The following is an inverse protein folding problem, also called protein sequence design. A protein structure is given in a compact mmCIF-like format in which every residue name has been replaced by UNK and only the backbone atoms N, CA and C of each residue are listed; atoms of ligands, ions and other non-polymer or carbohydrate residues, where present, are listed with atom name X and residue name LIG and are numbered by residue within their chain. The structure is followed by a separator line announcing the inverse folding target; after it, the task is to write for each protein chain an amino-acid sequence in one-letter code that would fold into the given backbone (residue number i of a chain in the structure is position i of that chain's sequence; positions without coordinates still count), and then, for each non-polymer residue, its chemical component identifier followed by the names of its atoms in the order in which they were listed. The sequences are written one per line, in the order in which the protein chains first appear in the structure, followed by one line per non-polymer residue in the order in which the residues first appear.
data_IF_943398244403
#
_entry.id   IF_943398244403
#
_cell.length_a   1.000
_cell.length_b   1.000
_cell.length_c   1.000
_cell.angle_alpha   90.00
_cell.angle_beta   90.00
_cell.angle_gamma   90.00
#
_symmetry.space_group_name_H-M   'P 1'
#
loop_
_entity.id
_entity.type
_entity.pdbx_description
1 polymer ?
#
# COMPACT_ATOMS: atom_id res chain seq x y z
N UNK A 1 6.67 -8.56 10.22
CA UNK A 1 7.53 -7.76 10.43
C UNK A 1 8.72 -8.12 11.46
N UNK A 2 8.14 -7.64 12.77
CA UNK A 2 8.35 -8.36 14.02
C UNK A 2 8.90 -9.63 14.43
N UNK A 3 8.15 -10.68 13.84
CA UNK A 3 9.02 -11.79 14.44
C UNK A 3 10.08 -12.81 13.53
N UNK A 4 10.05 -11.57 12.25
CA UNK A 4 10.62 -12.31 11.45
C UNK A 4 12.31 -11.41 10.89
N UNK A 5 12.17 -10.53 11.54
CA UNK A 5 12.97 -9.46 10.78
C UNK A 5 13.15 -8.63 12.09
N UNK A 6 12.56 -9.48 12.95
CA UNK A 6 12.86 -8.62 14.45
C UNK A 6 12.89 -6.62 14.52
N UNK A 7 12.02 -6.07 13.21
CA UNK A 7 11.79 -4.81 13.45
C UNK A 7 10.26 -4.58 14.46
N UNK A 8 10.91 -3.72 14.87
CA UNK A 8 9.36 -2.65 15.70
C UNK A 8 9.28 -1.60 14.96
N UNK A 9 8.36 -2.04 14.29
CA UNK A 9 7.83 -0.62 13.63
C UNK A 9 6.49 0.09 13.93
N UNK A 10 5.95 1.40 13.64
CA UNK A 10 4.42 1.39 14.05
C UNK A 10 3.75 1.36 13.22
N UNK A 11 2.25 1.30 13.29
CA UNK A 11 1.33 0.37 12.01
C UNK A 11 0.42 1.36 12.12
N UNK A 12 -0.09 2.13 10.79
CA UNK A 12 -1.40 2.42 10.86
C UNK A 12 -2.28 2.02 9.63
N UNK A 13 -3.44 1.12 10.18
CA UNK A 13 -4.23 0.80 9.04
C UNK A 13 -5.41 0.96 9.09
N UNK A 14 -5.80 1.10 7.94
CA UNK A 14 -6.92 1.70 7.47
C UNK A 14 -7.69 1.04 6.77
N UNK A 15 -9.17 0.50 7.59
CA UNK A 15 -10.38 -0.18 7.25
C UNK A 15 -11.34 0.34 7.03
N UNK A 16 -12.81 0.23 5.94
CA UNK A 16 -13.65 0.96 5.70
C UNK A 16 -14.89 0.11 6.56
N UNK A 17 -14.42 -1.40 6.83
CA UNK A 17 -15.43 -2.20 7.51
C UNK A 17 -15.34 -1.92 8.74
N UNK A 18 -16.48 -1.82 9.60
CA UNK A 18 -16.52 -1.28 11.27
C UNK A 18 -16.61 -2.64 11.58
N UNK A 19 -16.95 -3.19 11.57
CA UNK A 19 -16.97 -4.91 11.98
C UNK A 19 -15.07 -5.75 12.10
N UNK A 20 -14.99 -5.71 10.72
CA UNK A 20 -13.78 -6.18 10.47
C UNK A 20 -12.52 -5.44 11.62
N UNK A 21 -12.72 -3.97 11.62
CA UNK A 21 -11.38 -3.50 12.47
C UNK A 21 -11.77 -3.91 14.10
N UNK A 22 -13.41 -3.75 14.29
CA UNK A 22 -13.64 -4.67 15.90
C UNK A 22 -12.93 -5.49 15.90
N UNK A 23 -13.51 -6.74 14.69
CA UNK A 23 -13.01 -8.18 15.11
C UNK A 23 -11.38 -8.30 15.32
N UNK A 24 -10.42 -7.87 14.58
CA UNK A 24 -9.25 -7.08 14.31
C UNK A 24 -8.63 -6.63 15.52
N UNK A 25 -9.53 -5.83 16.14
CA UNK A 25 -8.96 -5.24 17.73
C UNK A 25 -9.27 -6.43 18.71
N UNK A 26 -10.49 -6.82 18.66
CA UNK A 26 -10.29 -8.04 20.00
C UNK A 26 -10.01 -9.23 19.72
N UNK A 27 -9.67 -9.51 18.58
CA UNK A 27 -8.67 -10.90 18.19
C UNK A 27 -7.82 -11.03 18.10
N UNK A 28 -6.90 -10.15 16.86
CA UNK A 28 -5.91 -10.48 16.29
C UNK A 28 -4.54 -9.37 17.15
N UNK A 29 -5.01 -7.88 17.56
CA UNK A 29 -4.12 -7.29 17.86
C UNK A 29 -2.97 -7.59 19.29
N UNK A 30 -3.73 -8.46 19.81
CA UNK A 30 -3.45 -9.11 21.49
C UNK A 30 -1.75 -9.67 21.10
N UNK A 31 -1.20 -10.56 20.12
CA UNK A 31 -1.00 -10.95 19.04
C UNK A 31 0.77 -10.23 18.59
N UNK A 32 0.72 -8.60 18.49
CA UNK A 32 1.50 -7.64 17.40
C UNK A 32 2.23 -7.05 19.28
N UNK A 33 3.11 -6.87 19.24
CA UNK A 33 4.25 -6.41 20.19
C UNK A 33 4.07 -4.43 19.62
N UNK A 34 4.08 -4.56 18.29
CA UNK A 34 4.21 -2.64 17.88
C UNK A 34 2.96 -2.12 17.96
N UNK A 35 3.24 -1.33 18.33
CA UNK A 35 2.02 -0.11 18.36
C UNK A 35 0.96 -0.12 16.98
N UNK A 36 -0.12 -0.52 16.98
CA UNK A 36 -1.28 -0.13 16.18
C UNK A 36 -1.98 0.83 15.91
N UNK A 37 -2.25 1.69 15.35
CA UNK A 37 -3.76 2.57 15.11
C UNK A 37 -4.37 1.96 13.89
N UNK A 38 -6.06 1.56 14.48
CA UNK A 38 -6.85 1.50 13.64
C UNK A 38 -7.59 2.68 13.13
N UNK A 39 -7.72 2.87 12.06
CA UNK A 39 -8.36 3.97 11.70
C UNK A 39 -9.54 3.60 10.58
N UNK A 40 -11.13 3.44 11.17
CA UNK A 40 -12.21 3.17 10.05
C UNK A 40 -12.72 3.91 9.36
N UNK A 41 -12.09 4.28 8.31
CA UNK A 41 -12.08 4.64 7.25
C UNK A 41 -12.34 4.61 5.51
N UNK A 42 -12.46 5.40 4.99
CA UNK A 42 -12.54 5.65 3.41
C UNK A 42 -11.17 5.53 3.38
N UNK A 43 -10.03 4.51 3.03
CA UNK A 43 -8.87 4.98 2.68
C UNK A 43 -8.55 5.90 1.16
N UNK A 44 -9.30 6.47 0.47
CA UNK A 44 -9.01 7.20 -0.78
C UNK A 44 -9.16 8.89 0.27
N UNK A 45 -10.18 8.53 1.10
CA UNK A 45 -10.39 10.44 2.19
C UNK A 45 -9.11 10.19 2.58
N UNK A 46 -8.54 8.62 3.57
CA UNK A 46 -7.99 8.95 4.42
C UNK A 46 -6.26 9.29 3.93
N UNK A 47 -5.99 8.67 2.47
CA UNK A 47 -4.82 8.96 1.93
C UNK A 47 -4.41 10.65 1.60
N UNK A 48 -5.97 11.28 0.71
CA UNK A 48 -6.14 12.66 0.88
C UNK A 48 -6.13 13.42 1.61
N UNK A 49 -6.66 13.42 2.91
CA UNK A 49 -6.29 14.15 4.01
C UNK A 49 -4.96 14.26 5.30
N UNK A 50 -4.61 13.12 5.48
CA UNK A 50 -3.48 12.92 6.35
C UNK A 50 -2.29 13.18 6.13
N UNK A 51 -1.98 14.07 7.21
CA UNK A 51 -0.50 14.97 7.32
C UNK A 51 0.98 14.20 7.59
N UNK A 52 0.26 12.79 7.82
CA UNK A 52 1.18 12.39 8.44
C UNK A 52 1.86 11.22 6.84
N UNK A 53 3.62 11.42 7.73
CA UNK A 53 4.36 10.74 6.62
C UNK A 53 5.21 9.07 6.87
N UNK A 54 5.11 8.11 6.03
CA UNK A 54 5.57 6.93 6.60
C UNK A 54 7.07 6.37 5.48
N UNK A 55 7.41 5.50 6.25
CA UNK A 55 8.72 4.82 5.51
C UNK A 55 8.42 3.87 4.84
N UNK A 56 7.20 3.23 4.96
CA UNK A 56 6.14 2.50 4.04
C UNK A 56 4.54 2.95 3.89
N UNK A 57 4.20 2.43 2.59
CA UNK A 57 2.88 2.22 2.33
C UNK A 57 2.68 1.36 1.75
N UNK A 58 1.49 0.73 2.16
CA UNK A 58 0.48 -1.07 1.50
C UNK A 58 -0.54 -0.60 1.30
N UNK A 59 -0.60 -0.73 -0.34
CA UNK A 59 -2.09 -0.36 -0.80
C UNK A 59 -2.64 -2.39 -1.31
N UNK A 60 -3.35 -2.64 -0.18
CA UNK A 60 -4.29 -4.14 0.24
C UNK A 60 -5.22 -4.25 -0.15
N UNK A 61 -5.91 -3.41 -0.96
CA UNK A 61 -7.42 -3.34 -1.03
C UNK A 61 -8.03 -3.89 -2.42
N UNK A 62 -9.04 -4.73 -2.16
CA UNK A 62 -9.97 -5.57 -3.50
C UNK A 62 -11.37 -5.04 -3.09
N UNK A 63 -12.05 -5.22 -4.09
CA UNK A 63 -13.77 -6.11 -4.52
C UNK A 63 -13.42 -6.97 -5.52
N UNK A 64 -13.77 -8.26 -4.69
CA UNK A 64 -13.63 -9.66 -5.35
C UNK A 64 -12.05 -9.68 -5.68
N UNK A 65 -11.99 -9.75 -7.53
CA UNK A 65 -10.60 -9.90 -8.07
C UNK A 65 -10.08 -8.58 -8.23
N UNK A 66 -10.58 -7.59 -8.39
CA UNK A 66 -10.31 -6.41 -8.82
C UNK A 66 -9.96 -5.35 -7.75
N UNK A 67 -8.87 -4.09 -7.76
CA UNK A 67 -9.09 -3.16 -7.27
C UNK A 67 -10.14 -1.91 -7.56
N UNK A 68 -10.88 -1.46 -6.63
CA UNK A 68 -11.53 -0.44 -7.04
C UNK A 68 -11.21 0.63 -8.09
N UNK A 69 -11.69 1.56 -8.55
CA UNK A 69 -11.68 2.22 -9.92
C UNK A 69 -10.69 3.50 -9.32
N UNK A 70 -11.42 4.02 -7.76
CA UNK A 70 -10.88 5.24 -7.32
C UNK A 70 -9.49 5.14 -6.76
N UNK A 71 -9.07 4.04 -6.49
CA UNK A 71 -7.38 3.30 -6.51
C UNK A 71 -6.77 3.28 -7.31
N UNK A 72 -7.34 3.22 -8.50
CA UNK A 72 -6.37 3.07 -9.73
C UNK A 72 -6.20 4.78 -10.23
N UNK A 73 -6.53 5.35 -9.78
CA UNK A 73 -6.01 6.49 -11.04
C UNK A 73 -4.69 7.41 -10.34
N UNK A 74 -4.41 8.46 -11.12
CA UNK A 74 -2.95 8.95 -11.30
C UNK A 74 -3.08 9.70 -9.82
N UNK A 75 -4.08 10.87 -9.44
CA UNK A 75 -4.37 10.99 -8.17
C UNK A 75 -4.63 10.76 -7.08
N UNK A 76 -4.72 9.45 -6.88
CA UNK A 76 -4.44 8.50 -5.47
C UNK A 76 -3.27 7.69 -5.57
N UNK A 77 -2.78 7.77 -6.66
CA UNK A 77 -0.94 7.32 -6.70
C UNK A 77 -0.41 8.21 -6.37
N UNK A 78 -0.34 9.67 -6.83
CA UNK A 78 0.20 10.66 -6.29
C UNK A 78 -0.11 10.79 -4.74
N UNK A 79 -0.81 10.86 -4.65
CA UNK A 79 -1.01 11.26 -3.13
C UNK A 79 -0.73 10.34 -2.12
N UNK A 80 -0.64 8.69 -2.44
CA UNK A 80 0.13 7.78 -1.76
C UNK A 80 1.74 8.26 -1.65
N UNK A 81 2.12 8.77 -3.12
CA UNK A 81 3.71 8.94 -3.03
C UNK A 81 3.89 10.27 -2.14
N UNK A 82 2.87 11.32 -2.18
CA UNK A 82 3.27 12.11 -0.87
C UNK A 82 3.29 11.79 0.56
N UNK A 83 2.72 10.75 0.90
CA UNK A 83 2.54 9.99 2.19
C UNK A 83 4.19 9.34 2.34
N UNK A 84 5.18 9.23 1.48
CA UNK A 84 6.34 8.70 1.38
C UNK A 84 7.18 9.30 2.09
N UNK A 85 7.84 9.16 3.31
CA UNK A 85 8.93 9.90 3.51
C UNK A 85 10.40 9.89 2.60
N UNK A 86 11.47 10.69 1.86
CA UNK A 86 12.61 10.18 0.80
C UNK A 86 12.83 8.74 1.34
N UNK A 87 13.19 8.04 0.92
CA UNK A 87 14.03 6.59 0.32
C UNK A 87 12.61 5.85 1.06
N UNK A 88 11.40 5.83 1.21
CA UNK A 88 10.69 5.17 1.63
C UNK A 88 9.53 4.44 0.44
N UNK A 89 9.40 3.68 1.06
CA UNK A 89 8.56 2.45 -0.16
C UNK A 89 7.20 2.44 0.01
N UNK A 90 6.13 2.25 -1.23
CA UNK A 90 5.36 2.11 -1.68
C UNK A 90 4.71 0.69 -1.98
N UNK A 91 4.12 -0.20 -1.42
CA UNK A 91 3.82 -1.77 -2.33
C UNK A 91 2.45 -2.05 -2.78
N UNK A 92 1.55 -2.15 -4.00
CA UNK A 92 0.30 -2.27 -4.24
C UNK A 92 0.38 -3.03 -5.16
N UNK A 93 -0.49 -4.13 -4.22
CA UNK A 93 -0.83 -5.29 -4.35
C UNK A 93 -1.78 -5.67 -5.24
N UNK A 94 -2.09 -6.54 -6.67
CA UNK A 94 -2.40 -6.91 -7.51
C UNK A 94 -2.28 -8.63 -7.87
N UNK A 95 -4.03 -8.80 -7.90
CA UNK A 95 -4.08 -10.37 -8.25
C UNK A 95 -3.17 -10.35 -10.06
N UNK A 96 -2.24 -11.38 -10.06
CA UNK A 96 -2.10 -11.88 -11.70
C UNK A 96 -2.24 -13.44 -11.82
N UNK A 97 -2.54 -13.75 -10.89
CA UNK A 97 -2.84 -15.67 -11.18
C UNK A 97 -3.90 -15.83 -11.30
N UNK A 98 -4.14 -16.78 -11.84
CA UNK A 98 -5.64 -17.52 -12.07
C UNK A 98 -6.66 -17.00 -13.17
N UNK A 99 -7.17 -15.93 -13.07
CA UNK A 99 -8.04 -15.46 -14.33
C UNK A 99 -7.24 -14.15 -15.63
N UNK A 100 -7.15 -14.87 -16.64
CA UNK A 100 -6.48 -14.10 -17.84
C UNK A 100 -6.86 -12.57 -17.55
N UNK A 101 -8.25 -12.49 -17.56
CA UNK A 101 -8.56 -10.70 -17.74
C UNK A 101 -7.78 -10.02 -16.72
N UNK A 102 -8.32 -10.43 -15.77
CA UNK A 102 -7.34 -9.91 -14.46
C UNK A 102 -6.01 -9.22 -14.58
N UNK A 103 -5.31 -10.70 -14.99
CA UNK A 103 -3.95 -10.45 -15.87
C UNK A 103 -3.87 -9.05 -16.47
N UNK A 104 -4.38 -9.22 -17.45
CA UNK A 104 -4.29 -8.28 -18.77
C UNK A 104 -4.43 -6.64 -18.01
N UNK A 105 -5.84 -6.54 -16.79
CA UNK A 105 -6.11 -5.18 -16.44
C UNK A 105 -4.53 -4.67 -15.22
N UNK A 106 -4.37 -6.06 -14.65
CA UNK A 106 -3.23 -5.50 -13.69
C UNK A 106 -1.79 -5.38 -14.79
N UNK A 107 -1.45 -5.68 -15.90
CA UNK A 107 -0.06 -5.83 -16.82
C UNK A 107 -0.66 -4.17 -17.55
N UNK A 108 -1.83 -3.63 -17.76
CA UNK A 108 -2.28 -2.78 -18.20
C UNK A 108 -2.18 -1.22 -17.39
N UNK A 109 -2.57 -1.41 -15.98
CA UNK A 109 -2.68 -0.83 -15.27
C UNK A 109 -1.15 -0.65 -14.43
N UNK A 110 0.05 -1.17 -14.49
CA UNK A 110 1.07 -0.93 -14.40
C UNK A 110 1.85 -0.05 -15.63
N UNK A 111 1.87 -0.80 -16.64
CA UNK A 111 2.29 0.34 -17.58
C UNK A 111 1.48 1.58 -18.03
N UNK A 112 0.37 1.51 -17.91
CA UNK A 112 -1.02 2.66 -18.18
C UNK A 112 -0.55 3.70 -17.44
N UNK A 113 -0.57 3.52 -15.63
CA UNK A 113 -0.83 4.38 -14.66
C UNK A 113 0.08 4.44 -14.22
N UNK A 114 0.70 3.28 -13.01
CA UNK A 114 1.74 3.18 -12.21
C UNK A 114 3.01 3.83 -12.58
N UNK A 115 3.50 2.69 -13.83
CA UNK A 115 4.89 3.85 -13.78
C UNK A 115 4.68 4.75 -14.51
N UNK A 116 3.64 5.39 -14.96
CA UNK A 116 3.47 6.97 -15.52
C UNK A 116 3.82 8.07 -14.49
N UNK A 117 2.93 7.63 -13.03
CA UNK A 117 3.25 8.30 -11.72
C UNK A 117 4.38 8.36 -11.21
N UNK A 118 4.73 7.05 -11.07
CA UNK A 118 6.17 6.37 -10.14
C UNK A 118 7.14 6.00 -11.18
N UNK A 119 7.85 6.96 -11.48
CA UNK A 119 9.40 6.89 -12.56
C UNK A 119 10.27 6.04 -12.05
N UNK A 120 10.66 4.59 -12.76
CA UNK A 120 11.56 3.65 -12.07
C UNK A 120 10.93 2.56 -11.22
N UNK A 121 9.16 2.57 -11.24
CA UNK A 121 8.55 1.62 -10.37
C UNK A 121 8.98 0.31 -11.30
N UNK A 122 8.76 -1.01 -10.23
CA UNK A 122 9.22 -2.49 -10.72
C UNK A 122 7.87 -3.17 -10.17
N UNK A 123 7.93 -4.43 -10.53
CA UNK A 123 7.50 -5.15 -9.59
C UNK A 123 8.00 -6.60 -8.94
N UNK A 124 6.98 -7.27 -8.29
CA UNK A 124 7.36 -8.96 -7.59
C UNK A 124 6.54 -9.49 -7.64
N UNK A 125 6.88 -10.45 -9.01
CA UNK A 125 5.95 -12.02 -9.30
C UNK A 125 6.19 -13.03 -7.89
N UNK A 126 4.67 -13.18 -7.14
CA UNK A 126 4.62 -13.89 -6.08
C UNK A 126 4.21 -15.10 -6.35
N UNK A 127 4.07 -15.71 -7.76
CA UNK A 127 3.29 -16.66 -8.69
C UNK A 127 1.89 -16.49 -8.64
N UNK A 128 1.06 -15.33 -7.78
CA UNK A 128 -0.35 -15.35 -7.58
C UNK A 128 -0.63 -14.04 -7.74
N UNK A 129 0.48 -13.10 -7.42
CA UNK A 129 -0.20 -11.87 -7.00
C UNK A 129 1.23 -10.90 -8.00
N UNK A 130 0.86 -10.03 -8.11
CA UNK A 130 1.90 -8.75 -8.37
C UNK A 130 1.70 -7.76 -7.61
N UNK A 131 3.39 -7.66 -6.82
CA UNK A 131 3.35 -6.78 -5.79
C UNK A 131 3.82 -5.26 -6.74
N UNK A 132 3.57 -4.35 -7.10
CA UNK A 132 3.72 -3.38 -7.43
C UNK A 132 4.53 -2.32 -6.81
N UNK A 133 5.51 -1.65 -6.70
CA UNK A 133 6.85 -1.41 -6.53
C UNK A 133 7.21 0.06 -6.35
N UNK A 134 7.74 1.04 -6.07
CA UNK A 134 8.05 2.23 -5.73
C UNK A 134 8.75 2.68 -5.14
N UNK A 135 10.04 3.29 -4.83
CA UNK A 135 10.77 3.90 -3.49
C UNK A 135 10.77 5.74 -4.13
N UNK A 136 10.83 6.36 -3.36
CA UNK A 136 10.64 7.48 -2.96
C UNK A 136 12.68 8.20 -2.94
N UNK A 137 12.80 8.53 -4.08
CA UNK A 137 13.99 9.27 -3.77
C UNK A 137 14.59 9.49 -2.57
N UNK A 138 15.33 9.49 -1.89
CA UNK A 138 16.39 9.92 -1.13
C UNK A 138 16.66 11.00 -0.92
N UNK A 139 16.17 11.78 0.26
CA UNK A 139 16.94 13.54 -0.61
C UNK A 139 18.22 13.01 -0.47
N UNK A 140 19.41 13.68 -0.72
CA UNK A 140 20.51 13.74 -0.92
C UNK A 140 20.86 14.25 0.62
N UNK A 141 21.80 13.32 1.50
CA UNK A 141 22.59 13.48 2.66
C UNK A 141 23.35 14.65 2.16
N UNK A 142 22.86 15.97 3.04
CA UNK A 142 24.19 16.79 3.34
C UNK A 142 25.22 16.10 3.58
N UNK A 143 26.39 15.65 3.43
CA UNK A 143 27.45 15.22 3.63
C UNK A 143 27.71 16.47 5.34
N UNK A 144 28.11 15.99 6.08
CA UNK A 144 28.52 16.51 7.40
C UNK A 144 29.40 15.95 7.93
#
# INVERSE_FOLDING_TARGET
LEKVFDCRCHYTAVEWDEVVSLLASKYTLSRLESPLDIVTADARVFVEVTEAQYDMVVVDIFEDELTPPPFETAEFLHDCGLLLRPGGLLLFNRLHGGNPAVRVLTERFFEQTFRKVFTGAWYIDTGGNWILCYQKEATPTEAA
#
